data_IF_892906979661
#
_entry.id   IF_892906979661
#
_cell.length_a   1.000
_cell.length_b   1.000
_cell.length_c   1.000
_cell.angle_alpha   90.00
_cell.angle_beta   90.00
_cell.angle_gamma   90.00
#
_symmetry.space_group_name_H-M   'P 1'
#
loop_
_entity.id
_entity.type
_entity.pdbx_description
1 polymer ?
#
# COMPACT_ATOMS: atom_id res chain seq x y z
N UNK A 1 -13.01 8.34 -6.98
CA UNK A 1 -11.65 7.69 -5.91
C UNK A 1 -10.45 8.78 -6.06
N UNK A 2 -10.05 9.10 -4.21
CA UNK A 2 -9.06 9.87 -4.03
C UNK A 2 -7.93 9.52 -4.43
N UNK A 3 -7.18 10.20 -4.78
CA UNK A 3 -5.81 9.56 -5.20
C UNK A 3 -4.68 9.99 -3.90
N UNK A 4 -3.83 8.99 -3.80
CA UNK A 4 -3.36 8.97 -2.05
C UNK A 4 -2.09 8.33 -2.17
N UNK A 5 -1.34 9.29 -1.28
CA UNK A 5 0.09 8.21 -0.98
C UNK A 5 -0.22 7.38 0.07
N UNK A 6 0.20 6.25 0.28
CA UNK A 6 0.20 5.18 1.34
C UNK A 6 1.87 5.11 2.09
N UNK A 7 1.89 5.44 3.39
CA UNK A 7 3.27 5.34 3.97
C UNK A 7 3.11 3.80 4.81
N UNK A 8 3.61 3.10 4.65
CA UNK A 8 3.45 1.66 5.11
C UNK A 8 5.09 1.45 5.36
N UNK A 9 5.01 0.45 6.69
CA UNK A 9 6.39 -0.60 6.71
C UNK A 9 6.33 -1.68 6.19
N UNK A 10 7.71 -2.11 5.37
CA UNK A 10 7.43 -2.97 4.86
C UNK A 10 8.63 -4.22 5.79
N UNK A 11 7.97 -4.99 5.91
CA UNK A 11 9.10 -6.00 7.05
C UNK A 11 9.67 -6.65 6.21
N UNK A 12 10.97 -5.95 7.23
CA UNK A 12 12.28 -7.02 6.70
C UNK A 12 12.21 -8.87 7.85
N UNK A 13 12.74 -9.54 6.77
CA UNK A 13 13.29 -10.71 7.41
C UNK A 13 14.55 -10.88 7.31
N UNK A 14 15.16 -11.65 7.91
CA UNK A 14 16.46 -12.29 8.33
C UNK A 14 16.11 -13.58 8.26
N UNK A 15 16.78 -14.96 7.49
CA UNK A 15 16.58 -16.04 7.18
C UNK A 15 17.69 -16.80 8.10
N UNK A 16 18.96 -15.83 8.75
CA UNK A 16 20.02 -16.34 9.10
C UNK A 16 19.81 -16.47 10.70
N UNK A 17 20.76 -17.17 11.17
CA UNK A 17 21.11 -17.02 12.60
C UNK A 17 21.66 -16.62 12.92
N UNK A 18 21.52 -15.32 13.78
CA UNK A 18 22.72 -14.28 13.92
C UNK A 18 22.66 -14.77 15.50
N UNK A 19 24.19 -13.82 15.73
CA UNK A 19 24.29 -13.94 17.59
C UNK A 19 23.46 -12.68 17.80
N UNK A 20 23.05 -11.61 17.17
CA UNK A 20 22.31 -10.42 17.88
C UNK A 20 21.33 -9.87 16.87
N UNK A 21 20.43 -8.46 16.73
CA UNK A 21 19.92 -8.07 16.49
C UNK A 21 20.61 -6.76 15.93
N UNK A 22 20.93 -6.70 14.45
CA UNK A 22 21.39 -5.26 14.35
C UNK A 22 20.32 -4.44 13.79
N UNK A 23 20.81 -2.33 13.93
CA UNK A 23 19.97 -2.11 13.43
C UNK A 23 19.12 -1.83 12.42
N UNK A 24 19.61 -2.57 11.55
CA UNK A 24 19.73 -2.67 9.76
C UNK A 24 18.31 -3.89 9.61
N UNK A 25 17.21 -4.19 10.82
CA UNK A 25 17.02 -5.64 10.93
C UNK A 25 15.54 -5.07 11.32
N UNK A 26 15.63 -3.45 11.19
CA UNK A 26 14.29 -2.96 11.89
C UNK A 26 13.55 -2.56 10.10
N UNK A 27 11.82 -2.24 10.27
CA UNK A 27 11.31 -1.92 9.20
C UNK A 27 11.10 -1.03 8.09
N UNK A 28 11.98 -0.78 6.64
CA UNK A 28 11.91 0.40 6.54
C UNK A 28 10.22 0.86 5.96
N UNK A 29 10.72 2.26 6.21
CA UNK A 29 9.39 2.77 5.54
C UNK A 29 9.23 3.12 4.16
N UNK A 30 8.10 2.61 3.23
CA UNK A 30 8.00 3.17 2.04
C UNK A 30 6.65 3.37 1.32
N UNK A 31 6.68 4.05 0.32
CA UNK A 31 5.63 4.74 -0.33
C UNK A 31 4.96 4.18 -1.33
N UNK A 32 3.61 4.23 -1.62
CA UNK A 32 2.84 3.91 -2.99
C UNK A 32 1.78 5.26 -3.39
N UNK A 33 1.49 4.79 -4.58
CA UNK A 33 0.92 6.24 -4.88
C UNK A 33 -0.19 5.07 -5.85
N UNK A 34 -1.63 5.54 -5.35
CA UNK A 34 -2.45 5.22 -6.04
C UNK A 34 -4.31 5.62 -5.76
N UNK A 35 -5.36 5.74 -6.58
CA UNK A 35 -6.09 5.86 -5.96
C UNK A 35 -6.72 4.97 -4.59
N UNK A 36 -7.68 5.34 -4.30
CA UNK A 36 -7.86 4.72 -2.58
C UNK A 36 -9.24 4.49 -2.80
N UNK A 37 -9.50 2.52 -3.17
CA UNK A 37 -10.55 1.83 -3.00
C UNK A 37 -11.17 1.49 -1.95
N UNK A 38 -10.58 1.01 -1.09
CA UNK A 38 -10.75 0.00 0.12
C UNK A 38 -10.37 0.86 1.07
N UNK A 39 -11.02 1.52 2.48
CA UNK A 39 -10.19 1.58 3.47
C UNK A 39 -10.92 1.42 4.81
N UNK A 40 -10.98 -0.18 5.36
CA UNK A 40 -11.43 -0.31 6.86
C UNK A 40 -10.67 -1.26 7.37
N UNK A 41 -10.96 -1.43 9.03
CA UNK A 41 -10.43 -2.49 9.89
C UNK A 41 -9.60 -3.55 9.32
N UNK A 42 -10.21 -3.92 8.63
CA UNK A 42 -9.23 -5.35 7.55
C UNK A 42 -8.86 -5.17 7.01
N UNK A 43 -8.07 -3.95 5.91
CA UNK A 43 -7.52 -3.78 4.86
C UNK A 43 -7.60 -2.51 3.93
N UNK A 44 -6.93 -2.23 3.80
CA UNK A 44 -6.51 -0.55 2.98
C UNK A 44 -5.46 -0.99 1.29
N UNK A 45 -7.07 -0.77 0.37
CA UNK A 45 -6.58 -1.13 -1.05
C UNK A 45 -6.22 0.12 -2.16
N UNK A 46 -5.51 -0.19 -2.63
CA UNK A 46 -5.21 1.27 -3.64
C UNK A 46 -4.99 0.29 -5.09
N UNK A 47 -5.34 0.90 -6.34
CA UNK A 47 -5.21 0.64 -7.00
C UNK A 47 -4.39 2.15 -8.58
N UNK A 48 -3.34 1.82 -8.96
CA UNK A 48 -2.62 2.88 -9.78
C UNK A 48 -3.09 2.61 -11.14
N UNK A 49 -3.36 1.60 -11.88
CA UNK A 49 -4.33 1.41 -13.32
C UNK A 49 -5.64 1.39 -13.28
N UNK A 50 -6.29 1.61 -14.57
CA UNK A 50 -7.38 1.30 -14.86
C UNK A 50 -7.77 1.35 -16.57
N UNK A 51 -9.15 0.89 -16.68
CA UNK A 51 -9.21 1.41 -17.86
C UNK A 51 -10.90 1.48 -18.03
N UNK A 52 -11.50 2.35 -18.91
CA UNK A 52 -12.86 2.94 -18.81
C UNK A 52 -14.23 1.84 -19.55
N UNK A 53 -15.21 1.91 -19.80
CA UNK A 53 -16.87 1.29 -20.48
C UNK A 53 -16.67 2.80 -21.05
N UNK A 54 -17.39 2.25 -22.35
CA UNK A 54 -17.70 3.40 -23.20
C UNK A 54 -18.21 4.69 -23.31
N UNK A 55 -19.32 4.01 -21.25
CA UNK A 55 -20.24 5.24 -20.93
C UNK A 55 -18.94 6.53 -19.85
N UNK A 56 -17.68 6.11 -20.15
CA UNK A 56 -16.81 6.87 -19.19
C UNK A 56 -16.44 5.90 -17.71
N UNK A 57 -17.20 5.02 -17.32
CA UNK A 57 -17.20 4.68 -16.42
C UNK A 57 -16.34 3.49 -15.88
N UNK A 58 -15.57 3.12 -14.80
CA UNK A 58 -14.65 2.21 -14.61
C UNK A 58 -14.92 0.70 -14.76
N UNK A 59 -14.18 0.15 -15.78
CA UNK A 59 -14.51 -1.24 -15.96
C UNK A 59 -13.72 -2.35 -15.45
N UNK A 60 -12.52 -1.89 -15.03
CA UNK A 60 -11.59 -2.83 -14.71
C UNK A 60 -10.36 -2.20 -13.75
N UNK A 61 -9.98 -2.83 -12.68
CA UNK A 61 -9.22 -2.17 -11.78
C UNK A 61 -7.96 -2.79 -12.09
N UNK A 62 -6.37 -2.05 -12.26
CA UNK A 62 -5.25 -2.51 -12.40
C UNK A 62 -4.49 -2.19 -11.58
N UNK A 63 -3.16 -3.19 -11.67
CA UNK A 63 -1.94 -2.74 -9.78
C UNK A 63 -2.53 -2.18 -8.76
N UNK A 64 -3.40 -3.79 -8.49
CA UNK A 64 -4.20 -3.74 -7.38
C UNK A 64 -3.07 -3.73 -5.99
N UNK A 65 -2.92 -3.06 -5.05
CA UNK A 65 -2.02 -3.35 -4.09
C UNK A 65 -3.01 -3.46 -2.97
N UNK A 66 -2.41 -4.36 -1.73
CA UNK A 66 -3.94 -4.54 -0.78
C UNK A 66 -2.83 -4.27 0.71
N UNK A 67 -2.95 -3.75 1.76
CA UNK A 67 -2.23 -3.56 2.80
C UNK A 67 -3.39 -3.61 4.10
N UNK A 68 -2.16 -4.78 4.86
CA UNK A 68 -2.74 -5.13 6.22
C UNK A 68 -2.67 -3.47 6.89
N UNK A 69 -4.11 -3.33 7.52
CA UNK A 69 -3.70 -1.80 8.16
C UNK A 69 -2.76 -1.84 9.38
N UNK A 70 -2.52 -2.51 10.02
CA UNK A 70 -0.98 -2.61 10.94
C UNK A 70 0.32 -2.59 10.43
N UNK A 71 0.38 -2.30 8.67
CA UNK A 71 1.61 -1.71 8.23
C UNK A 71 1.45 -0.60 7.66
N UNK A 72 0.45 -0.39 7.48
CA UNK A 72 -0.22 1.66 7.59
C UNK A 72 0.54 2.71 8.36
N UNK A 73 1.29 3.57 7.93
CA UNK A 73 1.86 4.39 8.67
C UNK A 73 0.66 5.67 8.66
N UNK A 74 0.51 5.90 7.07
CA UNK A 74 0.13 7.38 6.93
C UNK A 74 -0.23 7.06 5.68
N UNK A 75 -2.07 7.72 5.47
CA UNK A 75 -2.61 7.98 4.30
C UNK A 75 -2.43 9.30 4.24
N UNK A 76 -1.96 9.83 2.75
CA UNK A 76 -2.08 11.17 2.53
C UNK A 76 -3.14 11.29 1.10
N UNK A 77 -3.98 12.62 1.06
CA UNK A 77 -4.87 12.49 -0.05
C UNK A 77 -4.28 13.59 -0.67
N UNK A 78 -3.82 13.38 -1.87
CA UNK A 78 -3.40 14.07 -2.92
C UNK A 78 -4.49 15.16 -3.58
N UNK A 79 -4.24 16.25 -3.90
CA UNK A 79 -4.85 17.33 -4.49
C UNK A 79 -4.67 17.88 -5.76
#
# INVERSE_FOLDING_TARGET
>A
YKRVIVYWNDPKSNPEWVNDIEDEDYCKTCTSIGWLHTKNKKIVKIFSSYNLKDDGSINDFGDIVSFPPSVVRKIEVLK
#
